data_IF_984203703744
#
_entry.id   IF_984203703744
#
_cell.length_a   1.000
_cell.length_b   1.000
_cell.length_c   1.000
_cell.angle_alpha   90.00
_cell.angle_beta   90.00
_cell.angle_gamma   90.00
#
_symmetry.space_group_name_H-M   'P 1'
#
loop_
_entity.id
_entity.type
_entity.pdbx_description
1 polymer ?
#
# COMPACT_ATOMS: atom_id res chain seq x y z
N UNK A 1 2.41 38.06 -67.93
CA UNK A 1 1.64 37.04 -67.48
C UNK A 1 2.42 36.61 -66.36
N UNK A 2 2.02 36.95 -65.05
CA UNK A 2 2.57 36.12 -63.86
C UNK A 2 1.52 34.96 -63.59
N UNK A 3 2.65 33.21 -63.44
CA UNK A 3 1.78 32.59 -63.14
C UNK A 3 2.05 32.39 -61.50
N UNK A 4 0.86 32.27 -60.43
CA UNK A 4 0.66 32.13 -59.18
C UNK A 4 1.13 30.83 -58.59
N UNK A 5 2.10 30.70 -58.44
CA UNK A 5 1.99 29.03 -57.90
C UNK A 5 1.13 28.93 -56.76
N UNK A 6 0.17 28.21 -56.85
CA UNK A 6 -0.55 28.20 -55.38
C UNK A 6 -0.09 26.76 -54.27
N UNK A 7 0.49 26.89 -53.80
CA UNK A 7 0.77 25.56 -52.61
C UNK A 7 -0.44 24.93 -51.92
N UNK A 8 -0.34 23.93 -51.86
CA UNK A 8 -1.47 23.21 -51.49
C UNK A 8 -1.28 23.22 -49.70
N UNK A 9 -2.43 23.90 -48.77
CA UNK A 9 -2.37 24.22 -47.61
C UNK A 9 -2.25 22.71 -46.78
N UNK A 10 -1.33 21.99 -46.47
CA UNK A 10 -1.35 21.07 -45.20
C UNK A 10 -2.29 21.23 -44.72
N UNK A 11 -3.42 20.32 -44.58
CA UNK A 11 -4.70 20.11 -43.28
C UNK A 11 -3.85 19.92 -41.82
N UNK A 12 -3.84 20.47 -40.79
CA UNK A 12 -3.74 19.93 -39.34
C UNK A 12 -3.73 18.96 -39.29
N UNK A 13 -3.65 17.76 -38.68
CA UNK A 13 -3.40 16.59 -38.56
C UNK A 13 -4.07 16.28 -37.16
N UNK A 14 -5.57 16.04 -37.10
CA UNK A 14 -6.35 16.23 -35.99
C UNK A 14 -5.71 14.90 -34.87
N UNK A 15 -4.79 14.91 -34.01
CA UNK A 15 -4.46 13.74 -33.05
C UNK A 15 -5.07 13.55 -32.05
N UNK A 16 -5.79 12.11 -32.28
CA UNK A 16 -6.90 11.61 -31.62
C UNK A 16 -5.96 10.90 -30.41
N UNK A 17 -7.29 11.82 -28.86
CA UNK A 17 -6.28 11.77 -28.04
C UNK A 17 -6.46 9.50 -27.60
N UNK A 18 -5.75 8.76 -27.90
CA UNK A 18 -5.93 7.45 -26.82
C UNK A 18 -6.75 7.41 -25.73
N UNK A 19 -7.95 7.72 -25.48
CA UNK A 19 -8.74 7.35 -24.60
C UNK A 19 -8.86 6.15 -24.41
N UNK A 20 -8.49 4.95 -24.94
CA UNK A 20 -8.77 3.73 -24.39
C UNK A 20 -7.88 3.10 -23.89
N UNK A 21 -6.41 3.68 -23.86
CA UNK A 21 -5.50 3.06 -22.73
C UNK A 21 -6.38 3.37 -21.26
N UNK A 22 -6.73 4.52 -20.95
CA UNK A 22 -7.03 4.54 -19.50
C UNK A 22 -7.80 4.24 -19.04
N UNK A 23 -8.88 3.84 -20.10
CA UNK A 23 -10.45 3.10 -19.89
C UNK A 23 -10.39 1.65 -20.11
N UNK A 24 -9.19 1.21 -19.96
CA UNK A 24 -8.84 -0.35 -19.92
C UNK A 24 -9.18 -0.76 -18.60
N UNK A 25 -9.69 -1.41 -18.13
CA UNK A 25 -9.77 -2.05 -16.51
C UNK A 25 -8.28 -2.85 -16.41
N UNK A 26 -7.49 -2.27 -16.05
CA UNK A 26 -5.85 -3.57 -15.08
C UNK A 26 -6.30 -4.43 -15.18
N UNK A 27 -5.30 -5.81 -15.83
CA UNK A 27 -5.78 -7.03 -15.34
C UNK A 27 -5.42 -6.71 -13.78
N UNK A 28 -6.12 -7.46 -13.01
CA UNK A 28 -6.09 -8.10 -11.83
C UNK A 28 -4.40 -8.21 -11.43
N UNK A 29 -3.85 -7.70 -10.76
CA UNK A 29 -2.40 -8.22 -10.45
C UNK A 29 -2.53 -9.38 -9.44
N UNK A 30 -1.95 -10.41 -10.23
CA UNK A 30 -1.60 -11.98 -9.85
C UNK A 30 -1.34 -11.80 -8.36
N UNK A 31 -1.01 -11.04 -7.75
CA UNK A 31 -0.60 -10.73 -6.54
C UNK A 31 -2.11 -10.18 -5.51
N UNK A 32 -2.58 -10.22 -5.87
CA UNK A 32 -4.06 -9.20 -5.15
C UNK A 32 -4.82 -10.16 -4.07
N UNK A 33 -5.27 -11.35 -4.12
CA UNK A 33 -5.33 -12.50 -3.40
C UNK A 33 -4.92 -12.56 -2.44
N UNK A 34 -3.28 -12.33 -2.07
CA UNK A 34 -2.14 -12.44 -1.17
C UNK A 34 -2.93 -11.35 -0.41
N UNK A 35 -2.51 -9.97 -0.16
CA UNK A 35 -3.20 -9.22 0.72
C UNK A 35 -4.17 -9.13 1.09
N UNK A 36 -5.35 -9.71 0.64
CA UNK A 36 -6.86 -9.87 0.54
C UNK A 36 -7.12 -10.76 1.85
N UNK A 37 -6.69 -11.99 1.27
CA UNK A 37 -6.82 -13.09 2.41
C UNK A 37 -5.98 -12.95 3.71
N UNK A 38 -4.41 -11.76 3.74
CA UNK A 38 -3.77 -11.82 4.83
C UNK A 38 -4.51 -10.68 5.52
N UNK A 39 -5.46 -9.93 5.05
CA UNK A 39 -6.13 -8.79 5.60
C UNK A 39 -7.17 -9.63 6.55
N UNK A 40 -8.06 -10.61 5.70
CA UNK A 40 -9.45 -11.22 6.44
C UNK A 40 -8.78 -12.27 7.60
N UNK A 41 -7.74 -12.81 7.57
CA UNK A 41 -7.46 -13.18 9.05
C UNK A 41 -6.39 -12.48 9.30
N UNK A 42 -5.71 -11.05 9.38
CA UNK A 42 -5.54 -10.17 10.41
C UNK A 42 -6.71 -9.62 11.57
N UNK A 43 -7.44 -9.13 10.54
CA UNK A 43 -8.71 -8.50 11.08
C UNK A 43 -9.95 -9.66 12.28
N UNK A 44 -9.41 -11.31 11.19
CA UNK A 44 -10.85 -12.14 12.07
C UNK A 44 -10.24 -12.26 13.58
N UNK A 45 -8.46 -12.28 13.75
CA UNK A 45 -8.32 -12.73 14.96
C UNK A 45 -8.11 -11.62 16.26
N UNK A 46 -8.28 -10.55 16.05
CA UNK A 46 -8.65 -9.69 16.80
C UNK A 46 -10.54 -9.32 17.01
N UNK A 47 -10.78 -9.14 16.29
CA UNK A 47 -12.59 -8.52 15.88
C UNK A 47 -13.60 -10.18 16.87
N UNK A 48 -12.87 -11.50 16.26
CA UNK A 48 -13.33 -12.66 16.89
C UNK A 48 -12.79 -12.49 18.93
N UNK A 49 -11.98 -12.38 19.19
CA UNK A 49 -11.62 -11.97 20.29
C UNK A 49 -12.73 -10.97 20.77
N UNK A 50 -12.91 -9.61 20.34
CA UNK A 50 -13.69 -8.33 21.14
C UNK A 50 -15.21 -9.52 21.01
N UNK A 51 -15.38 -9.86 19.97
CA UNK A 51 -16.75 -10.46 20.05
C UNK A 51 -16.89 -11.59 20.93
N UNK A 52 -15.82 -12.15 21.21
CA UNK A 52 -16.53 -13.13 22.39
C UNK A 52 -15.67 -12.46 23.79
N UNK A 53 -15.39 -11.07 23.99
CA UNK A 53 -15.73 -10.59 25.33
C UNK A 53 -16.50 -9.37 25.01
N UNK A 54 -17.64 -9.31 24.11
CA UNK A 54 -19.22 -8.31 24.14
C UNK A 54 -18.10 -6.91 23.92
N UNK A 55 -17.30 -6.39 22.94
CA UNK A 55 -16.61 -5.41 22.81
C UNK A 55 -16.35 -5.08 21.44
N UNK A 56 -17.33 -5.07 20.76
CA UNK A 56 -17.13 -4.65 19.31
C UNK A 56 -17.58 -3.08 19.16
N UNK A 57 -17.83 -2.60 20.04
CA UNK A 57 -17.40 -0.86 20.09
C UNK A 57 -15.76 -0.55 19.76
N UNK A 58 -15.27 -1.44 19.80
CA UNK A 58 -13.46 -1.33 19.72
C UNK A 58 -13.11 -1.53 18.74
N UNK A 59 -13.82 -2.07 17.85
CA UNK A 59 -13.17 -3.11 16.85
C UNK A 59 -12.60 -1.78 15.40
N UNK A 60 -13.24 -0.29 15.85
CA UNK A 60 -12.39 0.38 14.96
C UNK A 60 -11.19 0.71 15.35
N UNK A 61 -11.00 0.34 16.35
CA UNK A 61 -8.97 0.30 16.79
C UNK A 61 -8.23 -0.89 16.57
N UNK A 62 -8.76 -2.24 16.71
CA UNK A 62 -8.32 -3.09 16.12
C UNK A 62 -8.19 -2.98 14.58
N UNK A 63 -8.98 -2.80 13.59
CA UNK A 63 -9.37 -2.30 12.44
C UNK A 63 -8.06 -1.42 11.65
N UNK A 64 -7.91 -0.12 12.57
CA UNK A 64 -6.48 0.55 12.31
C UNK A 64 -5.44 -0.24 12.05
N UNK A 65 -4.92 -1.31 13.37
CA UNK A 65 -3.74 -2.31 13.32
C UNK A 65 -4.06 -3.43 12.35
N UNK A 66 -5.31 -3.89 12.15
CA UNK A 66 -5.25 -5.18 11.40
C UNK A 66 -5.18 -5.12 9.74
N UNK A 67 -5.96 -3.50 9.54
CA UNK A 67 -5.44 -3.13 7.79
C UNK A 67 -4.18 -2.95 7.68
N UNK A 68 -2.87 -2.89 8.64
CA UNK A 68 -1.90 -2.57 8.18
C UNK A 68 -0.99 -3.87 7.27
N UNK A 69 -2.04 -5.46 8.07
CA UNK A 69 -1.91 -6.36 6.74
C UNK A 69 -1.37 -6.04 5.18
N UNK A 70 -2.70 -5.23 5.13
CA UNK A 70 -2.52 -4.69 3.37
C UNK A 70 -1.23 -4.80 2.47
N UNK A 71 0.05 -4.04 3.37
CA UNK A 71 1.11 -3.20 3.42
C UNK A 71 2.09 -4.33 2.96
N UNK A 72 2.88 -3.70 2.66
CA UNK A 72 4.34 -4.81 1.95
C UNK A 72 4.30 -6.05 1.50
N UNK A 73 3.25 -6.41 0.82
CA UNK A 73 2.94 -8.01 0.14
C UNK A 73 4.12 -7.96 -0.93
N UNK A 74 4.50 -6.95 -1.15
CA UNK A 74 5.55 -6.71 -2.90
C UNK A 74 6.92 -7.21 -2.22
N UNK A 75 7.53 -6.85 -1.13
CA UNK A 75 8.42 -6.44 -0.62
C UNK A 75 9.04 -7.36 -0.41
N UNK A 76 10.83 -8.45 -0.44
CA UNK A 76 11.34 -9.56 1.05
C UNK A 76 11.15 -9.44 1.82
N UNK A 77 11.02 -10.47 2.43
CA UNK A 77 10.43 -10.54 3.70
C UNK A 77 11.31 -9.72 4.32
N UNK A 78 12.45 -9.89 5.23
CA UNK A 78 13.72 -8.83 5.28
C UNK A 78 13.37 -7.41 5.82
N UNK A 79 12.68 -6.93 4.59
CA UNK A 79 12.48 -5.53 4.01
C UNK A 79 10.94 -5.28 4.65
N UNK A 80 10.43 -6.04 4.40
CA UNK A 80 8.64 -6.40 4.62
C UNK A 80 8.46 -6.32 6.28
N UNK A 81 9.13 -7.36 6.97
CA UNK A 81 8.93 -6.98 8.18
C UNK A 81 9.67 -5.54 8.72
N UNK A 82 10.31 -4.74 8.80
CA UNK A 82 10.39 -3.81 8.83
C UNK A 82 9.87 -2.57 8.14
N UNK A 83 9.32 -2.70 7.34
CA UNK A 83 8.42 -1.80 6.56
C UNK A 83 7.06 -2.13 7.52
N UNK A 84 6.31 -3.16 7.19
CA UNK A 84 5.25 -3.52 8.88
C UNK A 84 5.14 -2.59 9.97
N UNK A 85 6.29 -3.02 10.71
CA UNK A 85 6.66 -2.08 12.03
C UNK A 85 6.49 -0.69 11.56
N UNK A 86 6.99 0.05 10.82
CA UNK A 86 6.47 1.06 10.55
C UNK A 86 5.97 2.12 10.01
N UNK A 87 4.62 0.99 8.98
CA UNK A 87 3.11 1.20 9.00
C UNK A 87 2.89 1.43 10.02
N UNK A 88 2.64 0.42 11.21
CA UNK A 88 2.02 0.30 12.39
C UNK A 88 2.22 1.14 13.72
N UNK A 89 3.64 1.89 13.53
CA UNK A 89 4.10 3.42 13.71
C UNK A 89 2.90 4.39 13.36
N UNK A 90 3.41 4.66 11.65
CA UNK A 90 2.68 5.49 11.50
C UNK A 90 1.37 5.39 11.88
N UNK A 91 0.52 4.47 11.62
CA UNK A 91 -0.64 4.11 12.16
C UNK A 91 -1.47 4.80 13.70
N UNK A 92 -0.63 4.15 14.39
CA UNK A 92 -0.57 4.38 15.71
C UNK A 92 -0.23 5.99 15.74
N UNK A 93 0.76 6.69 15.69
CA UNK A 93 1.10 8.13 15.54
C UNK A 93 -0.44 8.79 14.93
N UNK A 94 -0.95 8.51 13.41
CA UNK A 94 -1.59 9.46 12.83
C UNK A 94 -3.07 9.38 13.97
N UNK A 95 -3.41 8.32 14.45
CA UNK A 95 -4.70 7.55 15.23
C UNK A 95 -4.68 8.35 16.67
N UNK A 96 -3.00 8.45 17.53
CA UNK A 96 -3.26 9.10 18.23
C UNK A 96 -3.26 10.56 18.30
N UNK A 97 -3.09 11.07 17.19
CA UNK A 97 -3.24 12.52 17.04
C UNK A 97 -4.41 12.89 16.69
N UNK A 98 -5.41 11.74 16.20
CA UNK A 98 -6.80 11.69 15.47
C UNK A 98 -7.56 11.83 17.45
N UNK A 99 -7.19 11.02 17.78
CA UNK A 99 -7.98 10.58 19.01
C UNK A 99 -7.93 12.22 20.11
N UNK A 100 -6.28 12.21 20.47
CA UNK A 100 -6.07 13.84 20.90
C UNK A 100 -6.98 15.09 20.54
N UNK A 101 -6.92 15.13 19.23
CA UNK A 101 -7.64 16.28 18.90
C UNK A 101 -9.24 16.06 19.26
N UNK A 102 -9.59 14.97 18.96
CA UNK A 102 -11.25 14.79 18.96
C UNK A 102 -11.73 14.63 20.78
N UNK A 103 -10.23 14.84 21.63
CA UNK A 103 -10.99 14.60 23.16
C UNK A 103 -10.90 16.13 23.24
N UNK A 104 -10.27 17.22 22.78
CA UNK A 104 -9.91 18.36 23.24
C UNK A 104 -10.85 19.73 22.49
N UNK A 105 -11.28 19.03 21.51
CA UNK A 105 -12.43 20.11 21.13
C UNK A 105 -13.16 19.81 19.86
N UNK A 106 -14.61 20.20 20.36
CA UNK A 106 -15.48 19.81 19.30
C UNK A 106 -15.63 20.57 18.08
N UNK A 107 -14.52 21.40 17.71
CA UNK A 107 -14.68 22.56 16.60
C UNK A 107 -14.96 21.59 15.61
N UNK A 108 -15.84 21.44 14.07
CA UNK A 108 -15.58 20.63 13.18
C UNK A 108 -14.40 21.28 12.19
N UNK A 109 -13.91 23.01 12.23
CA UNK A 109 -13.40 23.14 11.38
C UNK A 109 -12.12 22.85 11.74
N UNK A 110 -11.52 22.35 13.17
CA UNK A 110 -10.36 22.17 13.45
C UNK A 110 -9.94 20.87 13.25
N UNK A 111 -11.05 20.00 13.24
CA UNK A 111 -11.42 18.73 13.20
C UNK A 111 -10.74 18.40 11.90
N UNK A 112 -11.15 19.22 10.78
CA UNK A 112 -10.87 18.95 9.16
C UNK A 112 -9.84 19.72 9.19
N UNK A 113 -9.32 20.76 9.29
CA UNK A 113 -8.08 21.06 9.22
C UNK A 113 -6.77 20.27 10.07
N UNK A 114 -6.90 19.90 11.10
CA UNK A 114 -6.23 18.95 11.39
C UNK A 114 -6.24 17.47 10.67
N UNK A 115 -7.26 16.99 10.10
CA UNK A 115 -7.58 15.77 9.30
C UNK A 115 -6.66 15.94 7.75
N UNK A 116 -6.81 17.35 7.63
CA UNK A 116 -6.15 17.99 6.00
C UNK A 116 -4.37 17.48 6.35
N UNK A 117 -3.99 18.23 7.51
CA UNK A 117 -2.49 18.06 7.96
C UNK A 117 -2.07 16.86 8.44
N UNK A 118 -2.70 15.78 8.71
CA UNK A 118 -2.39 14.26 8.79
C UNK A 118 -2.53 13.67 7.58
N UNK A 119 -3.45 14.11 6.52
CA UNK A 119 -3.59 13.08 5.29
C UNK A 119 -2.49 13.57 4.40
N UNK A 120 -2.09 15.43 4.38
CA UNK A 120 -1.01 15.61 3.67
C UNK A 120 0.28 14.91 4.18
N UNK A 121 0.89 15.04 5.69
CA UNK A 121 1.85 14.39 6.15
C UNK A 121 2.12 12.84 5.71
N UNK A 122 0.43 12.03 5.99
CA UNK A 122 0.73 10.93 5.44
C UNK A 122 0.80 10.28 4.55
N UNK A 123 0.66 11.21 3.07
CA UNK A 123 0.59 11.23 1.91
C UNK A 123 2.34 11.49 1.40
N UNK A 124 2.90 12.69 2.23
CA UNK A 124 4.21 12.91 1.96
C UNK A 124 5.41 11.68 2.76
N UNK A 125 4.84 11.01 3.56
CA UNK A 125 5.53 10.35 4.37
C UNK A 125 5.49 8.59 3.39
N UNK A 126 3.94 8.51 2.88
CA UNK A 126 4.47 7.46 2.02
C UNK A 126 5.14 7.42 0.52
N UNK A 127 5.32 9.26 0.26
CA UNK A 127 5.70 9.01 -1.26
C UNK A 127 7.45 8.81 -0.84
N UNK A 128 7.70 9.43 0.05
CA UNK A 128 9.24 10.00 0.85
C UNK A 128 9.71 8.19 0.71
N UNK A 129 8.59 6.81 1.45
CA UNK A 129 9.20 6.22 1.89
C UNK A 129 9.14 4.92 0.78
N UNK A 130 8.60 5.69 -0.40
CA UNK A 130 7.99 4.84 -1.76
C UNK A 130 7.28 3.54 -0.62
N UNK A 131 6.48 3.54 -0.29
CA UNK A 131 5.15 2.74 0.29
C UNK A 131 4.57 2.17 -0.73
N UNK A 132 4.54 1.27 -1.36
CA UNK A 132 3.54 0.51 -2.45
C UNK A 132 2.24 0.56 -2.01
N UNK A 133 1.50 0.53 -3.00
CA UNK A 133 -0.30 0.50 -2.45
C UNK A 133 -0.34 -0.17 -1.67
N UNK A 134 -1.79 -0.14 -0.72
CA UNK A 134 -2.92 0.84 -1.11
C UNK A 134 -2.39 2.48 -0.90
N UNK A 135 -0.74 2.64 -0.43
CA UNK A 135 -0.39 4.04 -0.10
C UNK A 135 -0.90 4.79 1.34
N UNK A 136 -1.28 6.05 0.88
CA UNK A 136 -1.99 6.92 2.15
C UNK A 136 -3.12 6.46 2.68
N UNK A 137 -3.63 5.70 1.84
CA UNK A 137 -5.33 5.84 2.43
C UNK A 137 -6.04 5.29 3.08
N UNK A 138 -5.38 3.86 3.74
CA UNK A 138 -5.66 3.28 4.91
C UNK A 138 -6.03 4.78 5.94
N UNK A 139 -4.39 5.23 6.07
CA UNK A 139 -3.96 6.35 7.35
C UNK A 139 -4.88 6.95 6.97
N UNK A 140 -5.40 7.56 6.30
CA UNK A 140 -6.32 8.82 6.09
C UNK A 140 -7.43 8.23 6.52
N UNK A 141 -7.63 7.04 6.20
CA UNK A 141 -9.30 6.71 6.71
C UNK A 141 -9.46 6.90 7.90
N UNK A 142 -8.57 5.92 8.16
CA UNK A 142 -8.62 5.65 9.73
C UNK A 142 -8.53 7.00 10.64
N UNK A 143 -7.27 7.70 10.12
CA UNK A 143 -7.04 9.22 11.05
C UNK A 143 -8.48 10.16 10.88
N UNK A 144 -9.07 10.24 9.71
CA UNK A 144 -10.59 11.05 9.10
C UNK A 144 -11.44 10.19 10.05
N UNK A 145 -11.92 9.45 10.33
CA UNK A 145 -12.72 8.69 10.76
C UNK A 145 -12.85 8.95 12.65
N UNK A 146 -11.51 8.79 12.84
CA UNK A 146 -11.05 8.80 14.27
C UNK A 146 -11.08 10.12 14.77
N UNK A 147 -10.71 11.38 13.85
CA UNK A 147 -11.34 12.31 14.29
C UNK A 147 -12.60 13.09 14.82
N UNK A 148 -13.57 12.37 13.71
CA UNK A 148 -15.13 12.33 14.20
C UNK A 148 -15.55 11.34 15.64
N UNK A 149 -14.87 10.98 16.27
CA UNK A 149 -15.13 9.74 16.73
C UNK A 149 -15.39 10.34 18.59
N UNK A 150 -16.55 10.00 18.77
CA UNK A 150 -16.62 10.78 20.48
C UNK A 150 -15.37 9.91 21.57
N UNK A 151 -14.64 10.88 21.99
CA UNK A 151 -13.39 10.09 22.74
C UNK A 151 -13.27 11.38 24.37
N UNK A 152 -12.69 10.19 25.11
CA UNK A 152 -12.28 10.50 26.28
C UNK A 152 -10.78 10.60 26.41
N UNK A 153 -9.90 11.61 26.93
CA UNK A 153 -8.79 11.25 27.13
C UNK A 153 -7.94 10.04 28.13
N UNK A 154 -8.75 9.54 28.93
CA UNK A 154 -8.49 7.99 29.94
C UNK A 154 -8.78 6.92 28.91
N UNK A 155 -9.39 6.95 27.99
CA UNK A 155 -9.34 5.49 27.29
C UNK A 155 -8.38 5.35 25.93
N UNK A 156 -7.58 6.81 26.00
CA UNK A 156 -6.77 6.85 24.70
C UNK A 156 -5.59 6.09 24.45
N UNK A 157 -4.97 5.77 25.96
CA UNK A 157 -4.10 4.66 25.83
C UNK A 157 -4.70 3.05 25.91
N UNK A 158 -5.73 3.15 26.07
CA UNK A 158 -6.17 1.41 25.22
C UNK A 158 -6.52 1.02 24.23
N UNK A 159 -7.09 2.26 23.52
CA UNK A 159 -7.50 2.04 21.95
C UNK A 159 -5.98 2.11 20.92
N UNK A 160 -5.26 2.91 21.69
CA UNK A 160 -3.56 2.68 20.93
C UNK A 160 -3.13 1.42 21.15
N UNK A 161 -3.16 0.59 22.57
CA UNK A 161 -2.93 -1.06 22.93
C UNK A 161 -3.46 -1.67 22.11
N UNK A 162 -5.11 -1.34 21.67
CA UNK A 162 -5.30 -2.57 20.80
C UNK A 162 -5.08 -2.54 19.45
N UNK A 163 -4.75 -0.95 19.11
CA UNK A 163 -4.02 -0.75 17.60
C UNK A 163 -2.74 -1.37 17.77
N UNK A 164 -1.93 -1.70 18.46
CA UNK A 164 -0.65 -1.85 18.36
C UNK A 164 -0.34 -3.41 18.18
N UNK A 165 -1.80 -4.27 19.55
CA UNK A 165 -1.85 -5.38 19.52
C UNK A 165 -2.43 -6.01 18.06
N UNK A 166 -3.25 -5.81 17.59
CA UNK A 166 -4.12 -5.58 15.79
C UNK A 166 -3.10 -5.95 14.80
N UNK A 167 -2.23 -4.48 15.04
CA UNK A 167 -0.71 -3.91 14.52
C UNK A 167 0.02 -5.49 14.45
N UNK A 168 0.71 -6.24 15.96
CA UNK A 168 1.20 -7.49 15.90
C UNK A 168 1.04 -8.64 15.74
N UNK A 169 -0.67 -8.96 15.60
CA UNK A 169 -1.14 -9.96 15.02
C UNK A 169 -1.19 -9.83 13.37
N UNK A 170 -1.31 -8.23 12.60
CA UNK A 170 -0.88 -8.56 11.48
C UNK A 170 0.35 -8.57 10.96
N UNK A 171 1.16 -8.14 11.47
CA UNK A 171 2.39 -8.39 11.46
C UNK A 171 3.12 -10.09 11.31
N UNK A 172 2.65 -10.61 12.37
CA UNK A 172 2.73 -11.93 12.35
C UNK A 172 1.81 -13.04 11.53
N UNK A 173 0.65 -12.24 10.69
CA UNK A 173 0.29 -13.42 9.89
C UNK A 173 1.17 -12.94 7.90
N UNK A 174 1.34 -11.61 8.27
CA UNK A 174 2.38 -11.28 6.88
C UNK A 174 3.69 -11.25 6.88
N UNK A 175 4.47 -11.67 8.25
CA UNK A 175 5.95 -11.83 8.51
C UNK A 175 5.96 -12.85 8.86
N UNK A 176 5.74 -13.25 9.64
CA UNK A 176 6.02 -14.38 10.72
C UNK A 176 5.83 -15.89 10.15
N UNK A 177 4.53 -16.25 9.61
CA UNK A 177 3.89 -17.76 9.14
C UNK A 177 4.19 -17.94 7.84
N UNK A 178 4.11 -16.66 6.88
CA UNK A 178 5.36 -17.21 5.42
C UNK A 178 6.40 -17.24 5.58
N UNK A 179 7.60 -16.85 6.42
CA UNK A 179 8.85 -16.78 6.61
C UNK A 179 8.98 -18.17 7.14
N UNK A 180 8.44 -18.32 7.82
CA UNK A 180 8.70 -19.65 8.31
C UNK A 180 8.71 -20.71 7.28
N UNK A 181 7.63 -20.62 6.67
CA UNK A 181 7.11 -21.85 5.63
C UNK A 181 7.86 -21.57 4.66
N UNK A 182 8.70 -20.71 3.91
CA UNK A 182 9.63 -20.12 2.92
C UNK A 182 10.58 -19.13 2.73
N UNK A 183 11.69 -19.08 3.54
CA UNK A 183 12.19 -17.84 4.22
C UNK A 183 13.05 -17.41 2.65
N UNK A 184 12.78 -18.05 1.70
CA UNK A 184 13.33 -17.97 0.44
C UNK A 184 12.40 -17.76 -0.76
N UNK A 185 10.96 -17.56 -0.77
CA UNK A 185 9.83 -17.22 -1.25
C UNK A 185 9.72 -16.05 -2.43
N UNK A 186 10.32 -15.03 -2.06
CA UNK A 186 9.87 -13.81 -2.95
C UNK A 186 11.55 -13.43 -3.85
N UNK A 187 12.69 -14.09 -3.21
CA UNK A 187 13.99 -14.23 -4.19
C UNK A 187 13.81 -15.19 -5.32
N UNK A 188 13.47 -16.39 -5.15
CA UNK A 188 12.98 -17.72 -5.92
C UNK A 188 11.79 -16.73 -7.13
N UNK A 189 11.04 -16.56 -6.69
CA UNK A 189 9.99 -15.73 -7.78
C UNK A 189 10.46 -14.95 -8.41
N UNK A 190 11.60 -13.48 -8.17
CA UNK A 190 12.12 -12.81 -8.22
C UNK A 190 12.87 -13.17 -9.98
N UNK A 191 13.82 -14.37 -9.11
CA UNK A 191 15.30 -14.87 -10.02
C UNK A 191 13.80 -15.77 -11.29
N UNK A 192 12.71 -16.69 -11.05
CA UNK A 192 12.28 -17.33 -11.95
C UNK A 192 11.63 -16.24 -12.74
N UNK A 193 11.18 -15.04 -12.51
CA UNK A 193 10.67 -13.98 -13.29
C UNK A 193 11.44 -13.43 -14.04
N UNK A 194 12.64 -13.21 -13.78
CA UNK A 194 13.92 -12.75 -14.73
C UNK A 194 14.22 -13.32 -15.65
N UNK A 195 14.29 -14.97 -15.24
CA UNK A 195 14.96 -15.82 -16.02
C UNK A 195 13.85 -16.05 -17.46
N UNK A 196 12.53 -16.19 -16.79
CA UNK A 196 11.49 -16.27 -17.69
C UNK A 196 11.42 -14.95 -18.75
N UNK A 197 11.50 -13.99 -18.00
CA UNK A 197 11.26 -12.86 -19.27
C UNK A 197 12.36 -12.81 -20.31
N UNK A 198 13.77 -13.38 -20.00
CA UNK A 198 15.12 -13.61 -20.65
C UNK A 198 14.35 -15.07 -21.90
N UNK A 199 13.87 -16.11 -21.18
CA UNK A 199 13.63 -16.65 -22.45
C UNK A 199 13.09 -16.40 -23.22
N UNK A 200 11.46 -15.40 -22.59
CA UNK A 200 10.80 -15.11 -23.88
C UNK A 200 11.52 -13.88 -24.50
N UNK A 201 12.37 -12.92 -24.29
CA UNK A 201 13.05 -12.51 -25.40
C UNK A 201 13.86 -13.08 -26.44
N UNK A 202 14.59 -14.27 -25.87
CA UNK A 202 15.44 -14.60 -26.68
C UNK A 202 15.02 -15.86 -27.70
N UNK A 203 13.48 -16.17 -27.54
CA UNK A 203 12.45 -16.77 -28.20
C UNK A 203 12.10 -15.69 -29.64
N UNK A 204 11.96 -14.45 -29.27
CA UNK A 204 10.85 -13.32 -29.84
C UNK A 204 11.82 -12.35 -29.42
N UNK A 205 13.00 -11.90 -29.95
CA UNK A 205 13.57 -10.19 -30.07
C UNK A 205 12.70 -9.40 -30.07
N UNK A 206 12.07 -8.60 -29.31
CA UNK A 206 11.67 -7.57 -29.47
C UNK A 206 11.93 -6.20 -28.55
N UNK A 207 11.41 -4.68 -28.76
CA UNK A 207 11.49 -4.16 -27.95
C UNK A 207 10.67 -4.14 -26.70
N UNK A 208 9.48 -4.85 -27.06
CA UNK A 208 8.82 -4.78 -25.92
C UNK A 208 9.26 -5.80 -24.69
N UNK A 209 9.85 -7.08 -25.50
CA UNK A 209 10.27 -8.38 -24.48
C UNK A 209 11.84 -7.95 -23.70
N UNK A 210 12.45 -7.18 -24.58
CA UNK A 210 13.56 -6.19 -24.31
C UNK A 210 13.26 -5.53 -23.25
N UNK A 211 12.62 -5.10 -23.27
CA UNK A 211 11.80 -3.97 -21.57
C UNK A 211 11.80 -4.74 -20.41
N UNK A 212 10.93 -5.62 -20.96
CA UNK A 212 10.29 -6.17 -19.66
C UNK A 212 11.35 -7.34 -19.01
N UNK A 213 12.31 -8.16 -20.06
CA UNK A 213 13.21 -8.70 -19.26
C UNK A 213 14.17 -7.87 -18.65
N UNK A 214 14.95 -6.49 -19.33
CA UNK A 214 15.63 -5.39 -18.54
C UNK A 214 14.90 -5.16 -17.03
N UNK A 215 13.63 -5.17 -17.16
CA UNK A 215 12.47 -5.04 -16.02
C UNK A 215 12.70 -5.73 -15.20
N UNK A 216 12.48 -7.01 -15.09
CA UNK A 216 12.36 -8.41 -14.68
C UNK A 216 14.29 -8.48 -13.70
N UNK A 217 14.60 -8.80 -14.79
CA UNK A 217 16.30 -8.87 -14.09
C UNK A 217 16.78 -7.79 -13.14
N UNK A 218 17.03 -6.41 -13.23
CA UNK A 218 16.77 -4.91 -12.58
C UNK A 218 15.93 -5.36 -11.21
N UNK A 219 14.64 -5.87 -11.82
CA UNK A 219 13.92 -5.94 -10.52
C UNK A 219 14.20 -7.06 -9.60
N UNK A 220 14.83 -8.22 -10.15
CA UNK A 220 15.43 -9.52 -9.31
C UNK A 220 16.88 -9.16 -8.58
N UNK A 221 17.88 -8.10 -9.30
CA UNK A 221 18.94 -7.74 -8.52
C UNK A 221 18.57 -6.76 -7.08
N UNK A 222 17.58 -5.78 -7.40
CA UNK A 222 17.20 -5.54 -6.12
C UNK A 222 16.71 -6.06 -5.35
N UNK A 223 15.87 -7.17 -5.58
CA UNK A 223 15.26 -8.14 -4.19
C UNK A 223 16.23 -8.72 -3.83
N UNK A 224 17.41 -9.23 -4.75
CA UNK A 224 18.88 -9.96 -3.74
C UNK A 224 19.40 -9.11 -2.79
N UNK A 225 19.68 -7.88 -3.48
CA UNK A 225 20.31 -6.60 -2.65
C UNK A 225 19.42 -5.94 -1.54
N UNK A 226 18.42 -6.11 -1.80
CA UNK A 226 17.28 -6.17 -0.82
C UNK A 226 17.07 -7.25 0.35
N UNK A 227 17.52 -8.50 0.15
CA UNK A 227 17.90 -9.53 1.18
C UNK A 227 19.06 -9.71 1.56
N UNK A 228 19.88 -8.96 1.36
CA UNK A 228 21.57 -9.14 1.83
C UNK A 228 22.11 -9.98 1.05
N UNK A 229 21.81 -11.17 -0.39
CA UNK A 229 22.59 -12.02 -0.69
C UNK A 229 22.62 -11.39 -2.05
N UNK A 230 24.13 -11.17 -2.20
CA UNK A 230 24.83 -10.61 -3.46
C UNK A 230 24.43 -11.38 -4.26
#
# INVERSE_FOLDING_TARGET
MSDTTTRPRRQPSVHRLPLAGPLRLARPSDIWLKPASSVVVATAIPNLVLFSIDRLDLVMYTMAGSLCALYGHNLPYARRARSIVGVVLGMLAGLAVSLVTASLTDSTAVLIAVGALLAAGQKLLCDATRIGPPGPLIFTFVSSASLFAPQHLGQIPGHLALTLGAGAVSWLVTVAGPALIRREGPERLATARALNAAAAHAADPGHHTRRAAVAAVHGAWQTLLAAGRP
#
